data_IF_576254425312
#
_entry.id   IF_576254425312
#
_cell.length_a   1.000
_cell.length_b   1.000
_cell.length_c   1.000
_cell.angle_alpha   90.00
_cell.angle_beta   90.00
_cell.angle_gamma   90.00
#
_symmetry.space_group_name_H-M   'P 1'
#
loop_
_entity.id
_entity.type
_entity.pdbx_description
1 polymer ?
#
# COMPACT_ATOMS: atom_id res chain seq x y z
N UNK A 1 5.06 -44.88 -16.18
CA UNK A 1 5.57 -44.05 -16.59
C UNK A 1 4.87 -42.72 -15.58
N UNK A 2 5.67 -43.38 -14.05
CA UNK A 2 5.25 -41.71 -12.79
C UNK A 2 6.22 -41.00 -13.36
N UNK A 3 4.63 -40.00 -13.51
CA UNK A 3 4.96 -38.32 -13.24
C UNK A 3 5.32 -38.10 -12.17
N UNK A 4 6.22 -37.81 -11.85
CA UNK A 4 6.69 -36.88 -10.67
C UNK A 4 6.16 -35.39 -11.10
N UNK A 5 5.16 -35.31 -10.33
CA UNK A 5 5.16 -33.80 -9.86
C UNK A 5 6.10 -33.06 -9.22
N UNK A 6 6.83 -32.64 -9.66
CA UNK A 6 7.92 -31.55 -8.81
C UNK A 6 6.41 -30.40 -7.97
N UNK A 7 6.68 -30.62 -6.55
CA UNK A 7 6.32 -29.95 -5.65
C UNK A 7 6.90 -28.31 -5.68
N UNK A 8 6.61 -27.59 -6.80
CA UNK A 8 7.39 -26.23 -6.32
C UNK A 8 7.19 -25.70 -5.11
N UNK A 9 8.07 -25.23 -4.39
CA UNK A 9 7.90 -24.83 -3.08
C UNK A 9 6.89 -23.62 -3.12
N UNK A 10 5.78 -23.72 -2.37
CA UNK A 10 4.75 -22.67 -2.12
C UNK A 10 5.87 -21.53 -1.24
N UNK A 11 5.16 -20.30 -2.18
CA UNK A 11 6.01 -19.22 -1.70
C UNK A 11 5.58 -19.46 -0.25
N UNK A 12 6.61 -18.76 0.93
CA UNK A 12 6.36 -18.62 1.92
C UNK A 12 6.62 -16.83 2.25
N UNK A 13 5.45 -16.27 2.49
CA UNK A 13 5.38 -14.81 2.77
C UNK A 13 5.82 -15.13 4.57
N UNK A 14 7.06 -14.63 5.08
CA UNK A 14 7.31 -14.49 6.58
C UNK A 14 7.01 -13.81 7.15
N UNK A 15 6.47 -13.81 8.53
CA UNK A 15 5.54 -13.27 9.40
C UNK A 15 6.79 -12.61 10.05
N UNK A 16 6.94 -11.75 10.99
CA UNK A 16 7.72 -10.86 11.55
C UNK A 16 7.10 -10.16 12.63
N UNK A 17 7.71 -9.96 13.72
CA UNK A 17 7.21 -9.40 14.87
C UNK A 17 8.00 -8.03 15.30
N UNK A 18 7.49 -7.00 14.92
CA UNK A 18 7.39 -5.66 14.88
C UNK A 18 8.37 -5.52 16.29
N UNK A 19 7.56 -6.03 17.43
CA UNK A 19 8.57 -5.92 18.82
C UNK A 19 10.22 -6.58 19.21
N UNK A 20 9.89 -7.57 18.14
CA UNK A 20 11.76 -7.63 17.99
C UNK A 20 12.49 -6.95 17.77
N UNK A 21 11.90 -5.47 16.61
CA UNK A 21 12.71 -4.65 16.45
C UNK A 21 12.88 -3.48 17.53
N UNK A 22 11.85 -3.30 17.35
CA UNK A 22 11.43 -1.86 18.42
C UNK A 22 11.75 -2.22 19.98
N UNK A 23 11.96 -3.55 20.37
CA UNK A 23 12.82 -3.44 21.65
C UNK A 23 14.15 -3.52 21.76
N UNK A 24 14.64 -3.58 23.27
CA UNK A 24 15.84 -3.16 23.19
C UNK A 24 16.95 -4.19 23.04
N UNK A 25 16.93 -5.64 22.60
CA UNK A 25 17.78 -6.40 21.64
C UNK A 25 18.17 -6.54 20.50
N UNK A 26 19.53 -6.25 20.81
CA UNK A 26 19.93 -5.36 19.37
C UNK A 26 20.31 -7.09 18.50
N UNK A 27 20.56 -8.26 19.29
CA UNK A 27 20.62 -9.52 17.89
C UNK A 27 19.01 -9.75 17.56
N UNK A 28 17.98 -9.25 18.21
CA UNK A 28 16.53 -9.49 17.91
C UNK A 28 16.48 -8.49 17.01
N UNK A 29 16.52 -6.88 17.25
CA UNK A 29 16.96 -6.07 16.15
C UNK A 29 17.46 -6.34 14.82
N UNK A 30 18.95 -6.95 15.10
CA UNK A 30 19.38 -6.99 13.80
C UNK A 30 18.94 -8.54 13.12
N UNK A 31 18.54 -9.41 13.31
CA UNK A 31 18.00 -10.74 12.97
C UNK A 31 16.51 -10.29 12.51
N UNK A 32 15.40 -9.43 12.93
CA UNK A 32 14.66 -8.89 12.41
C UNK A 32 14.78 -8.11 10.77
N UNK A 33 15.75 -6.98 11.10
CA UNK A 33 16.54 -6.35 10.08
C UNK A 33 16.78 -7.22 8.49
N UNK A 34 17.52 -8.24 9.18
CA UNK A 34 18.04 -9.19 8.05
C UNK A 34 16.69 -10.30 7.73
N UNK A 35 15.76 -10.52 8.02
CA UNK A 35 14.86 -11.18 7.53
C UNK A 35 14.09 -10.68 6.97
N UNK A 36 13.58 -9.20 7.83
CA UNK A 36 12.96 -8.44 6.66
C UNK A 36 13.49 -8.29 4.96
N UNK A 37 14.51 -7.72 4.88
CA UNK A 37 15.43 -7.43 4.04
C UNK A 37 15.39 -8.31 2.81
N UNK A 38 15.33 -9.99 3.25
CA UNK A 38 15.21 -11.34 2.27
C UNK A 38 14.20 -11.02 2.25
N UNK A 39 12.95 -10.85 3.18
CA UNK A 39 12.19 -11.42 2.38
C UNK A 39 11.74 -10.21 1.52
N UNK A 40 11.62 -8.82 1.63
CA UNK A 40 11.56 -8.45 0.57
C UNK A 40 12.65 -8.05 -1.00
N UNK A 41 13.83 -9.24 -0.71
CA UNK A 41 14.46 -9.28 -1.94
C UNK A 41 13.87 -10.50 -2.35
N UNK A 42 13.24 -11.34 -2.08
CA UNK A 42 12.92 -12.73 -2.62
C UNK A 42 11.14 -12.41 -3.11
N UNK A 43 10.44 -11.96 -2.10
CA UNK A 43 8.81 -12.01 -2.42
C UNK A 43 8.49 -10.21 -2.70
N UNK A 44 9.11 -9.49 -1.91
CA UNK A 44 8.55 -8.14 -1.96
C UNK A 44 7.30 -8.19 -1.05
N UNK A 45 7.20 -9.19 -0.22
CA UNK A 45 6.31 -8.85 0.44
C UNK A 45 6.46 -9.97 1.88
N UNK A 46 5.73 -9.30 3.57
CA UNK A 46 5.94 -10.02 4.44
C UNK A 46 4.87 -9.55 5.49
N UNK A 47 4.43 -10.55 6.56
CA UNK A 47 3.28 -10.29 7.06
C UNK A 47 3.95 -9.61 8.54
N UNK A 48 3.29 -8.45 9.14
CA UNK A 48 4.01 -7.89 10.52
C UNK A 48 3.32 -7.81 11.29
N UNK A 49 3.31 -8.67 12.39
CA UNK A 49 2.82 -8.41 13.92
C UNK A 49 2.85 -7.61 14.61
N UNK A 50 2.40 -7.44 15.69
CA UNK A 50 2.37 -6.51 16.78
C UNK A 50 3.02 -4.65 16.22
N UNK A 51 2.14 -4.54 15.31
CA UNK A 51 1.86 -3.41 14.49
C UNK A 51 1.07 -2.03 15.91
N UNK A 52 1.36 -1.56 16.55
CA UNK A 52 0.10 -0.86 17.34
C UNK A 52 -1.29 -0.65 17.23
N UNK A 53 -1.95 -1.63 15.68
CA UNK A 53 -3.22 -1.42 15.72
C UNK A 53 -3.98 -2.61 16.87
N UNK A 54 -4.92 -2.75 17.59
CA UNK A 54 -5.58 -3.87 18.09
C UNK A 54 -6.39 -3.99 17.44
N UNK A 55 -7.16 -5.37 17.33
CA UNK A 55 -8.35 -5.94 17.16
C UNK A 55 -9.59 -5.03 17.23
N UNK A 56 -9.63 -3.96 18.17
CA UNK A 56 -11.09 -3.23 18.82
C UNK A 56 -10.71 -1.81 17.73
N UNK A 57 -9.46 -1.56 17.70
CA UNK A 57 -8.81 -0.33 16.66
C UNK A 57 -9.64 -0.77 14.69
N UNK A 58 -9.27 -1.97 14.54
CA UNK A 58 -9.32 -2.27 13.43
C UNK A 58 -10.94 -2.60 13.07
N UNK A 59 -11.85 -3.02 14.27
CA UNK A 59 -12.97 -3.46 13.91
C UNK A 59 -13.87 -1.96 13.96
N UNK A 60 -13.40 -0.61 15.10
CA UNK A 60 -14.01 0.28 14.65
C UNK A 60 -13.40 1.02 13.29
N UNK A 61 -12.76 0.52 13.00
CA UNK A 61 -12.07 1.27 11.44
C UNK A 61 -13.02 0.79 10.21
N UNK A 62 -12.75 -0.48 10.51
CA UNK A 62 -13.82 -0.83 9.64
C UNK A 62 -15.48 -0.81 9.51
N UNK A 63 -15.95 -0.62 10.61
CA UNK A 63 -17.74 -0.06 10.85
C UNK A 63 -17.83 1.30 10.56
N UNK A 64 -16.89 2.23 10.95
CA UNK A 64 -16.69 3.72 10.26
C UNK A 64 -16.68 3.87 8.45
N UNK A 65 -15.81 2.76 8.09
CA UNK A 65 -16.11 3.02 6.74
C UNK A 65 -16.83 2.13 5.79
N UNK A 66 -18.09 1.38 6.69
CA UNK A 66 -18.88 0.67 6.00
C UNK A 66 -20.35 1.55 6.16
N UNK A 67 -20.06 2.43 7.36
CA UNK A 67 -20.76 3.44 7.73
C UNK A 67 -20.75 4.57 6.41
N UNK A 68 -19.84 5.36 6.42
CA UNK A 68 -19.07 6.08 5.24
C UNK A 68 -19.59 5.97 3.72
N UNK A 69 -19.44 4.99 3.22
CA UNK A 69 -19.98 3.89 2.06
C UNK A 69 -21.40 3.50 2.01
N UNK A 70 -21.93 3.60 3.15
CA UNK A 70 -23.34 3.57 3.24
C UNK A 70 -24.40 4.89 3.19
N UNK A 71 -23.51 6.21 3.77
CA UNK A 71 -24.47 7.17 2.84
C UNK A 71 -24.58 7.33 1.41
N UNK A 72 -25.69 7.90 1.00
CA UNK A 72 -26.49 7.77 0.06
C UNK A 72 -25.35 8.35 -1.07
N UNK A 73 -25.02 8.00 -2.26
CA UNK A 73 -24.71 8.42 -3.24
C UNK A 73 -24.23 10.02 -3.73
N UNK A 74 -25.21 10.85 -3.36
CA UNK A 74 -24.93 12.45 -3.51
C UNK A 74 -24.84 12.97 -2.49
N UNK A 75 -24.24 12.13 -1.35
CA UNK A 75 -23.86 12.75 -0.28
C UNK A 75 -22.10 12.46 0.00
N UNK A 76 -21.56 11.78 -0.67
CA UNK A 76 -20.56 10.82 -1.06
C UNK A 76 -19.96 11.62 -1.84
N UNK A 77 -20.66 11.85 -3.09
CA UNK A 77 -20.09 12.71 -4.40
C UNK A 77 -20.07 14.32 -3.86
N UNK A 78 -20.74 14.80 -2.51
CA UNK A 78 -19.94 16.18 -2.14
C UNK A 78 -18.41 16.12 -1.67
N UNK A 79 -17.85 14.94 -1.49
CA UNK A 79 -16.44 15.01 -1.30
C UNK A 79 -15.54 14.45 -2.25
N UNK A 80 -16.09 14.66 -3.53
CA UNK A 80 -15.82 14.80 -5.15
C UNK A 80 -15.03 15.79 -5.07
N UNK A 81 -13.72 16.46 -4.57
CA UNK A 81 -13.06 17.47 -5.00
C UNK A 81 -12.50 17.45 -6.30
N UNK A 82 -12.91 18.45 -7.13
CA UNK A 82 -12.29 18.52 -8.66
C UNK A 82 -10.83 19.30 -8.20
N UNK A 83 -9.58 19.05 -9.20
CA UNK A 83 -8.74 19.61 -9.40
C UNK A 83 -7.66 18.85 -8.29
N UNK A 84 -8.15 17.77 -7.20
CA UNK A 84 -7.20 17.11 -6.40
C UNK A 84 -7.25 15.67 -6.94
N UNK A 85 -7.58 15.15 -7.99
CA UNK A 85 -7.11 13.83 -8.92
C UNK A 85 -7.19 12.50 -7.64
N UNK A 86 -8.27 12.42 -6.92
CA UNK A 86 -8.62 11.56 -6.09
C UNK A 86 -7.64 11.76 -4.85
N UNK A 87 -6.66 12.31 -4.60
CA UNK A 87 -5.53 12.59 -3.58
C UNK A 87 -6.00 12.72 -1.89
N UNK A 88 -7.32 13.56 -2.14
CA UNK A 88 -7.82 13.57 -0.72
C UNK A 88 -9.73 13.80 -1.33
N UNK A 89 -10.06 13.36 0.05
CA UNK A 89 -11.79 12.78 -0.12
C UNK A 89 -12.03 11.48 -0.99
N UNK A 90 -13.46 11.42 -1.46
CA UNK A 90 -14.19 10.55 -2.01
C UNK A 90 -13.73 10.32 -3.29
N UNK A 91 -13.59 9.22 -4.22
CA UNK A 91 -12.81 8.61 -5.61
C UNK A 91 -14.69 7.99 -5.82
N UNK A 92 -15.22 7.95 -6.47
CA UNK A 92 -16.37 7.17 -6.62
C UNK A 92 -15.83 6.41 -8.07
N UNK A 93 -17.17 4.94 -7.89
CA UNK A 93 -17.23 4.42 -9.11
C UNK A 93 -16.72 4.18 -10.90
N UNK A 94 -15.72 3.91 -11.30
CA UNK A 94 -15.72 4.24 -12.49
C UNK A 94 -14.63 4.92 -12.83
N UNK A 95 -13.76 5.59 -12.03
CA UNK A 95 -12.84 6.43 -11.98
C UNK A 95 -11.45 6.30 -12.05
N UNK A 96 -11.05 5.26 -11.29
CA UNK A 96 -9.56 4.20 -11.74
C UNK A 96 -9.43 3.10 -12.10
N UNK A 97 -8.53 2.96 -13.18
CA UNK A 97 -8.46 2.07 -13.90
C UNK A 97 -7.15 1.83 -13.77
N UNK A 98 -6.20 0.54 -13.59
CA UNK A 98 -4.86 -0.15 -13.55
C UNK A 98 -4.18 0.52 -15.05
N UNK A 99 -3.33 0.67 -15.11
CA UNK A 99 -2.42 1.23 -16.45
C UNK A 99 -2.69 0.21 -17.42
N UNK A 100 -3.12 0.57 -18.68
CA UNK A 100 -3.36 -0.47 -19.88
C UNK A 100 -4.30 -1.44 -19.71
N UNK A 101 -5.43 -0.90 -18.04
CA UNK A 101 -6.81 -1.97 -18.19
C UNK A 101 -7.50 -1.13 -18.73
N UNK A 102 -8.71 -1.59 -19.77
CA UNK A 102 -9.52 -1.48 -21.04
C UNK A 102 -11.03 -0.81 -20.13
N UNK A 103 -10.75 -1.72 -19.21
CA UNK A 103 -12.21 -1.48 -18.22
C UNK A 103 -11.60 -0.94 -16.52
N UNK A 104 -12.87 0.22 -15.98
CA UNK A 104 -12.03 0.67 -14.86
C UNK A 104 -12.14 -0.97 -13.20
N UNK A 105 -11.35 -0.29 -12.48
CA UNK A 105 -11.57 -0.93 -11.44
C UNK A 105 -13.41 -1.01 -10.60
N UNK A 106 -13.47 -2.59 -9.94
CA UNK A 106 -14.66 -2.82 -9.59
C UNK A 106 -14.63 -2.06 -7.90
N UNK A 107 -14.43 -0.66 -7.94
CA UNK A 107 -14.31 0.14 -6.38
C UNK A 107 -14.56 1.43 -6.27
N UNK A 108 -14.74 1.97 -4.96
CA UNK A 108 -14.87 3.14 -4.86
C UNK A 108 -13.79 3.53 -3.39
N UNK A 109 -13.15 4.77 -3.13
CA UNK A 109 -12.61 4.51 -1.97
C UNK A 109 -12.53 6.28 -1.56
N UNK A 110 -12.19 6.51 -0.89
CA UNK A 110 -11.88 7.48 0.19
C UNK A 110 -10.24 7.59 0.34
N UNK A 111 -9.40 8.89 0.78
CA UNK A 111 -8.63 9.04 0.73
C UNK A 111 -8.10 9.97 1.63
N UNK A 112 -7.42 10.16 2.74
CA UNK A 112 -6.59 11.09 3.66
C UNK A 112 -5.01 10.81 3.56
N UNK A 113 -4.45 12.14 4.15
CA UNK A 113 -3.08 12.20 4.06
C UNK A 113 -2.67 12.87 5.38
N UNK A 114 -1.40 13.18 5.36
CA UNK A 114 -1.20 13.75 7.03
C UNK A 114 -1.66 14.65 7.18
N UNK A 115 -1.62 14.98 8.34
CA UNK A 115 -1.94 16.23 8.97
C UNK A 115 -0.57 17.17 9.59
N UNK A 116 -0.59 18.44 8.79
CA UNK A 116 0.59 19.43 8.65
C UNK A 116 0.35 20.35 9.97
N UNK A 117 1.42 20.65 10.53
CA UNK A 117 0.96 22.05 11.57
C UNK A 117 1.37 22.58 10.71
N UNK A 118 1.09 23.88 10.98
CA UNK A 118 0.69 25.16 10.49
C UNK A 118 2.26 25.50 10.22
N UNK A 119 3.39 25.65 10.96
CA UNK A 119 4.37 26.06 11.17
C UNK A 119 5.35 24.92 10.08
N UNK A 120 5.11 24.09 9.91
CA UNK A 120 5.66 23.14 9.06
C UNK A 120 6.15 23.74 7.68
N UNK A 121 7.76 23.25 7.06
CA UNK A 121 7.43 24.05 6.13
C UNK A 121 6.97 23.14 4.36
N UNK A 122 6.63 22.42 4.81
CA UNK A 122 5.74 21.43 4.12
C UNK A 122 4.41 21.81 3.68
N UNK A 123 3.75 22.58 5.11
CA UNK A 123 2.44 22.62 4.88
C UNK A 123 1.44 23.03 3.61
N UNK A 124 2.24 23.63 2.54
CA UNK A 124 1.76 24.17 1.15
C UNK A 124 1.93 22.88 0.21
N UNK A 125 3.11 22.52 0.17
CA UNK A 125 3.27 21.23 -0.31
C UNK A 125 2.02 19.99 -1.28
N UNK A 126 1.46 20.13 -0.08
CA UNK A 126 0.10 18.82 -0.25
C UNK A 126 -1.10 19.26 0.39
N UNK A 127 -1.71 18.60 -0.45
CA UNK A 127 -3.62 18.93 -0.31
C UNK A 127 -4.27 19.35 1.29
N UNK A 128 -4.93 19.64 2.25
CA UNK A 128 -5.49 19.26 3.13
C UNK A 128 -6.62 18.37 3.08
N UNK A 129 -6.80 17.79 4.42
CA UNK A 129 -7.33 16.71 4.06
C UNK A 129 -8.81 17.07 3.99
N UNK A 130 -9.55 16.65 3.61
CA UNK A 130 -11.08 16.96 3.87
C UNK A 130 -11.82 15.96 4.63
N UNK A 131 -12.97 16.54 4.96
CA UNK A 131 -13.34 15.99 6.86
C UNK A 131 -15.29 15.99 6.06
N UNK A 132 -15.37 14.59 6.45
CA UNK A 132 -16.82 14.20 6.42
C UNK A 132 -17.41 14.90 7.34
N UNK A 133 -18.75 15.49 7.34
CA UNK A 133 -19.66 16.41 8.08
C UNK A 133 -20.38 15.51 9.31
N UNK A 134 -20.52 14.42 8.37
CA UNK A 134 -22.35 13.54 9.25
C UNK A 134 -21.36 12.84 9.73
N UNK A 135 -19.95 12.69 9.61
CA UNK A 135 -19.22 11.10 10.28
C UNK A 135 -18.20 11.69 11.45
N UNK A 136 -18.08 12.16 12.28
CA UNK A 136 -17.49 12.79 13.26
C UNK A 136 -15.79 11.83 13.25
N UNK A 137 -16.64 10.13 13.84
CA UNK A 137 -16.03 9.48 14.22
C UNK A 137 -15.54 8.55 13.09
N UNK A 138 -15.64 8.65 12.02
CA UNK A 138 -15.04 8.50 10.73
C UNK A 138 -13.63 9.25 10.63
N UNK A 139 -14.21 10.74 10.78
CA UNK A 139 -12.60 11.67 10.94
C UNK A 139 -11.54 10.98 11.64
N UNK A 140 -11.77 10.68 12.90
CA UNK A 140 -11.33 10.76 14.23
C UNK A 140 -10.41 9.36 14.07
N UNK A 141 -11.37 8.10 13.50
CA UNK A 141 -10.20 6.73 13.72
C UNK A 141 -9.47 6.81 11.93
N UNK A 142 -9.89 7.60 11.03
CA UNK A 142 -8.89 7.72 10.03
C UNK A 142 -7.83 8.08 10.40
N UNK A 143 -7.56 9.51 10.98
CA UNK A 143 -6.40 10.35 11.50
C UNK A 143 -5.54 9.27 12.68
N UNK A 144 -6.15 8.73 13.33
CA UNK A 144 -5.39 7.67 14.25
C UNK A 144 -4.85 6.44 13.98
N UNK A 145 -5.35 5.55 12.91
CA UNK A 145 -4.61 4.49 12.36
C UNK A 145 -3.73 5.51 11.60
N UNK A 146 -4.07 6.47 10.71
CA UNK A 146 -3.26 6.71 9.94
C UNK A 146 -1.39 6.97 10.73
N UNK A 147 -1.86 7.82 11.83
CA UNK A 147 -0.42 8.26 12.74
C UNK A 147 0.14 7.36 12.99
N UNK A 148 -0.91 6.17 13.52
CA UNK A 148 -0.15 4.48 13.64
C UNK A 148 0.49 3.61 12.88
N UNK A 149 0.00 3.42 11.69
CA UNK A 149 0.56 3.25 10.43
C UNK A 149 1.88 3.95 9.87
N UNK A 150 1.94 4.88 9.94
CA UNK A 150 2.95 6.19 9.57
C UNK A 150 3.83 5.78 10.41
N UNK A 151 3.59 5.84 11.95
CA UNK A 151 4.92 5.67 12.59
C UNK A 151 5.36 3.70 12.46
N UNK A 152 4.40 2.82 12.41
CA UNK A 152 5.13 1.61 12.14
C UNK A 152 5.74 1.55 11.18
N UNK A 153 4.99 2.48 9.86
CA UNK A 153 6.10 2.33 8.18
C UNK A 153 7.57 3.23 8.68
N UNK A 154 7.31 3.82 9.48
CA UNK A 154 9.25 4.48 10.30
C UNK A 154 9.59 3.65 10.88
N UNK A 155 9.25 2.36 11.64
CA UNK A 155 9.87 1.24 12.14
C UNK A 155 10.43 0.52 10.94
N UNK A 156 9.26 0.09 9.87
CA UNK A 156 9.97 -0.66 9.31
C UNK A 156 11.29 -0.18 8.65
N UNK A 157 11.04 1.18 7.80
CA UNK A 157 12.12 1.75 7.12
C UNK A 157 13.72 1.95 7.72
N UNK A 158 13.25 1.94 8.87
CA UNK A 158 14.71 1.80 10.46
C UNK A 158 15.24 0.79 9.90
N UNK A 159 14.52 -0.46 9.99
CA UNK A 159 14.62 -1.76 9.59
C UNK A 159 15.32 -2.16 8.09
N UNK A 160 14.84 -2.23 7.06
CA UNK A 160 15.46 -1.80 6.00
C UNK A 160 17.16 -0.67 5.97
N UNK A 161 16.70 0.20 6.60
CA UNK A 161 18.03 1.29 6.10
C UNK A 161 19.02 0.31 6.90
N UNK A 162 18.96 -0.68 8.13
CA UNK A 162 19.92 -1.46 8.85
C UNK A 162 20.28 -2.45 7.90
N UNK A 163 19.18 -3.29 6.91
CA UNK A 163 19.70 -4.01 6.19
C UNK A 163 20.23 -3.82 5.12
N UNK A 164 19.89 -2.65 4.68
CA UNK A 164 21.17 -1.86 2.96
C UNK A 164 22.19 -1.16 3.90
N UNK A 165 22.71 -1.55 4.86
CA UNK A 165 23.97 -0.87 5.64
C UNK A 165 23.81 0.91 5.64
N UNK A 166 22.83 1.08 5.63
CA UNK A 166 22.56 3.10 6.20
C UNK A 166 22.41 3.54 7.31
N UNK A 167 22.69 4.40 7.59
CA UNK A 167 22.29 4.71 9.20
C UNK A 167 20.56 4.63 9.13
N UNK A 168 20.56 4.34 10.44
CA UNK A 168 18.72 3.76 10.74
C UNK A 168 18.19 5.08 10.14
N UNK A 169 18.21 6.11 10.55
CA UNK A 169 17.26 7.28 10.63
C UNK A 169 17.50 8.10 8.92
N UNK A 170 18.31 7.02 8.29
CA UNK A 170 18.35 7.64 7.00
C UNK A 170 16.79 8.07 6.18
N UNK A 171 15.88 7.25 6.34
CA UNK A 171 14.35 7.05 5.47
C UNK A 171 13.73 8.43 6.27
N UNK A 172 14.33 9.03 7.94
CA UNK A 172 13.16 9.39 8.64
C UNK A 172 13.48 10.81 8.37
N UNK A 173 13.68 11.79 7.69
CA UNK A 173 13.92 13.00 7.09
C UNK A 173 13.23 13.49 5.56
N UNK A 174 13.27 12.07 5.01
CA UNK A 174 12.66 11.67 4.00
C UNK A 174 11.19 11.64 3.86
N UNK A 175 10.64 10.90 4.95
CA UNK A 175 9.54 10.60 5.05
C UNK A 175 8.06 11.41 6.15
N UNK A 176 9.12 12.11 7.38
CA UNK A 176 8.41 13.19 7.89
C UNK A 176 7.81 14.38 7.33
N UNK A 177 6.16 14.10 6.93
CA UNK A 177 5.23 15.11 6.76
C UNK A 177 5.55 14.37 5.35
N UNK A 178 5.98 13.57 4.61
CA UNK A 178 5.77 12.96 3.07
C UNK A 178 4.35 12.99 2.38
N UNK A 179 3.87 12.90 1.37
CA UNK A 179 2.95 12.77 0.43
C UNK A 179 2.43 11.32 0.91
N UNK A 180 2.41 10.69 2.13
CA UNK A 180 1.80 8.96 2.30
C UNK A 180 0.20 9.46 2.50
N UNK A 181 -0.43 8.22 2.52
CA UNK A 181 -1.68 8.17 1.98
C UNK A 181 -2.78 7.51 2.71
N UNK A 182 -3.43 7.06 3.41
CA UNK A 182 -4.59 6.42 3.99
C UNK A 182 -5.50 6.14 3.26
N UNK A 183 -5.54 5.09 1.96
CA UNK A 183 -6.96 4.55 1.58
C UNK A 183 -8.18 3.62 2.40
N UNK A 184 -9.43 4.18 2.35
CA UNK A 184 -10.18 3.42 2.44
C UNK A 184 -10.82 2.74 1.34
N UNK A 185 -10.64 1.49 1.19
CA UNK A 185 -11.14 0.91 -0.43
C UNK A 185 -12.84 0.02 -0.58
N UNK A 186 -13.72 0.24 -0.45
CA UNK A 186 -14.76 -0.46 -1.39
C UNK A 186 -14.68 -1.33 -2.04
N UNK A 187 -14.75 -2.20 -2.46
CA UNK A 187 -15.15 -3.10 -3.45
C UNK A 187 -16.64 -3.51 -3.31
N UNK A 188 -17.24 -2.94 -4.50
CA UNK A 188 -19.06 -3.08 -4.06
C UNK A 188 -19.79 -4.18 -4.44
N UNK A 189 -20.65 -4.51 -4.04
CA UNK A 189 -21.46 -6.19 -4.44
C UNK A 189 -21.88 -6.05 -5.92
N UNK A 190 -21.50 -6.84 -6.92
CA UNK A 190 -22.19 -6.88 -7.91
C UNK A 190 -23.32 -7.84 -8.31
N UNK A 191 -24.47 -7.34 -8.11
CA UNK A 191 -25.54 -7.52 -8.15
C UNK A 191 -26.45 -8.17 -9.30
N UNK A 192 -26.01 -7.93 -10.24
CA UNK A 192 -25.73 -8.36 -11.74
C UNK A 192 -24.37 -8.63 -12.68
N UNK A 193 -24.49 -10.23 -12.38
CA UNK A 193 -22.46 -10.53 -12.83
C UNK A 193 -22.72 -10.72 -14.21
N UNK A 194 -23.62 -10.61 -14.84
CA UNK A 194 -23.30 -11.37 -16.39
C UNK A 194 -23.45 -8.85 -16.89
N UNK A 195 -23.88 -8.40 -16.63
CA UNK A 195 -23.46 -6.76 -16.91
C UNK A 195 -22.33 -6.43 -16.69
N UNK A 196 -21.17 -6.95 -16.24
CA UNK A 196 -19.64 -6.40 -15.72
C UNK A 196 -19.38 -7.08 -17.50
N UNK A 197 -17.59 -6.29 -17.63
CA UNK A 197 -17.35 -7.22 -18.77
C UNK A 197 -16.33 -7.91 -18.36
N UNK A 198 -16.44 -8.79 -19.18
CA UNK A 198 -15.64 -10.44 -18.67
C UNK A 198 -14.26 -10.16 -17.30
N UNK A 199 -13.27 -8.81 -18.45
CA UNK A 199 -12.12 -8.77 -17.13
C UNK A 199 -12.08 -7.82 -16.42
N UNK A 200 -13.57 -7.26 -16.46
CA UNK A 200 -13.49 -6.55 -15.02
C UNK A 200 -12.96 -7.35 -13.47
N UNK A 201 -12.32 -6.59 -13.20
CA UNK A 201 -11.84 -6.94 -11.60
C UNK A 201 -11.89 -6.36 -10.55
N UNK A 202 -11.57 -6.49 -9.17
CA UNK A 202 -11.82 -5.62 -8.24
C UNK A 202 -10.89 -4.75 -7.99
N UNK A 203 -9.62 -5.00 -8.18
CA UNK A 203 -8.10 -4.50 -8.72
C UNK A 203 -7.57 -4.63 -9.89
N UNK A 204 -7.21 -4.50 -10.87
CA UNK A 204 -6.82 -4.90 -11.86
C UNK A 204 -4.90 -5.16 -11.32
N UNK A 205 -4.06 -5.93 -12.00
CA UNK A 205 -2.09 -6.15 -11.29
C UNK A 205 -1.80 -4.60 -12.02
N UNK A 206 -1.03 -4.51 -10.81
CA UNK A 206 -0.57 -3.01 -10.41
C UNK A 206 0.84 -3.49 -9.24
N UNK A 207 1.87 -2.70 -9.58
CA UNK A 207 2.54 -2.11 -8.83
C UNK A 207 2.25 -0.59 -7.78
N UNK A 208 2.51 -0.64 -6.82
CA UNK A 208 2.32 0.35 -5.81
C UNK A 208 3.60 1.84 -5.94
N UNK A 209 2.74 2.60 -6.02
CA UNK A 209 4.04 3.54 -6.36
C UNK A 209 4.30 4.64 -5.02
N UNK A 210 5.09 3.95 -4.23
CA UNK A 210 5.74 4.64 -3.27
C UNK A 210 6.53 3.74 -2.50
N UNK A 211 7.20 4.15 -1.15
CA UNK A 211 8.16 3.38 -0.66
C UNK A 211 8.30 1.80 -0.23
N UNK A 212 6.75 1.45 0.58
CA UNK A 212 6.08 0.74 0.88
C UNK A 212 4.69 0.65 1.20
N UNK A 213 3.74 0.11 1.38
CA UNK A 213 2.45 -0.29 1.76
C UNK A 213 2.19 -1.08 2.75
N UNK A 214 1.57 -0.45 3.69
CA UNK A 214 1.17 -1.37 4.38
C UNK A 214 -0.38 -1.15 4.62
N UNK A 215 -0.83 -3.30 4.89
CA UNK A 215 -2.19 -2.75 4.20
C UNK A 215 -3.19 -4.01 5.51
N UNK A 216 -3.95 -3.24 6.02
CA UNK A 216 -4.65 -3.47 7.43
C UNK A 216 -5.30 -5.14 6.65
N UNK A 217 -5.62 -6.10 7.35
CA UNK A 217 -5.98 -7.57 6.68
C UNK A 217 -7.50 -6.83 6.27
N UNK A 218 -7.71 -7.43 4.97
CA UNK A 218 -9.10 -7.09 3.98
C UNK A 218 -10.24 -7.91 4.80
N UNK A 219 -11.44 -7.19 4.73
CA UNK A 219 -12.68 -8.15 5.27
C UNK A 219 -13.10 -9.50 4.56
N UNK A 220 -12.25 -9.29 2.90
CA UNK A 220 -12.30 -11.08 2.54
C UNK A 220 -11.33 -10.97 1.54
N UNK A 221 -11.23 -12.64 1.48
CA UNK A 221 -10.29 -12.79 0.46
C UNK A 221 -10.08 -11.85 -0.96
N UNK A 222 -8.78 -11.77 -1.98
CA UNK A 222 -8.65 -11.86 -2.87
C UNK A 222 -7.58 -11.50 -3.90
N UNK A 223 -6.48 -11.10 -2.20
CA UNK A 223 -5.79 -10.89 -2.88
C UNK A 223 -4.32 -11.46 -3.36
N UNK A 224 -3.93 -11.38 -4.43
CA UNK A 224 -3.07 -12.06 -5.13
C UNK A 224 -1.79 -11.44 -5.73
N UNK A 225 -0.37 -12.30 -5.40
CA UNK A 225 0.70 -11.77 -5.57
C UNK A 225 1.35 -12.42 -6.93
N UNK A 226 2.10 -11.66 -8.34
CA UNK A 226 2.31 -12.76 -9.01
C UNK A 226 4.44 -12.68 -8.27
N UNK A 227 4.02 -14.34 -8.62
CA UNK A 227 5.62 -15.03 -8.56
C UNK A 227 6.75 -15.12 -9.60
N UNK A 228 7.79 -14.96 -8.98
CA UNK A 228 8.59 -14.80 -10.13
C UNK A 228 8.91 -16.36 -11.32
N UNK A 229 7.96 -17.07 -11.16
CA UNK A 229 8.10 -17.93 -11.98
C UNK A 229 6.59 -17.70 -12.54
N UNK A 230 5.99 -17.02 -12.70
CA UNK A 230 4.37 -16.47 -13.65
C UNK A 230 2.93 -16.87 -12.97
N UNK A 231 3.29 -17.20 -11.79
CA UNK A 231 2.30 -18.14 -10.99
C UNK A 231 1.62 -16.66 -9.77
N UNK A 232 0.32 -16.87 -9.64
CA UNK A 232 -0.52 -16.24 -8.35
C UNK A 232 -0.35 -16.73 -7.51
N UNK A 233 -0.26 -16.24 -6.52
CA UNK A 233 -0.14 -17.06 -4.93
C UNK A 233 -1.04 -15.88 -4.44
N UNK A 234 -2.01 -16.28 -3.53
CA UNK A 234 -2.53 -16.12 -2.39
C UNK A 234 -2.21 -15.38 -1.24
N UNK A 235 -2.46 -14.16 -1.05
CA UNK A 235 -2.03 -13.62 0.35
C UNK A 235 -3.27 -13.80 1.06
N UNK A 236 -3.01 -13.81 2.20
CA UNK A 236 -3.93 -13.56 3.45
C UNK A 236 -3.23 -13.87 4.85
N UNK A 237 -3.63 -12.23 5.51
CA UNK A 237 -2.97 -12.06 6.46
C UNK A 237 -3.70 -12.87 7.82
N UNK A 238 -2.66 -12.98 8.57
CA UNK A 238 -3.10 -14.02 9.61
C UNK A 238 -4.25 -13.51 10.66
N UNK A 239 -4.79 -13.25 10.97
CA UNK A 239 -5.44 -12.55 12.53
C UNK A 239 -5.40 -11.33 12.21
N UNK A 240 -5.01 -10.17 13.38
CA UNK A 240 -4.28 -9.16 13.11
C UNK A 240 -3.58 -8.56 12.54
N UNK A 241 -2.70 -9.12 11.78
CA UNK A 241 -1.21 -8.71 11.36
C UNK A 241 -1.45 -7.99 9.80
N UNK A 242 -1.09 -6.90 9.73
CA UNK A 242 -0.47 -6.82 8.32
C UNK A 242 0.10 -7.14 7.45
N UNK A 243 -0.09 -6.79 5.94
CA UNK A 243 0.78 -6.81 5.02
C UNK A 243 1.50 -5.45 4.28
N UNK A 244 2.70 -6.05 4.39
CA UNK A 244 3.79 -5.44 3.95
C UNK A 244 4.26 -5.17 2.61
N UNK A 245 4.21 -4.49 1.69
CA UNK A 245 5.16 -4.43 0.29
C UNK A 245 6.15 -3.62 -0.07
N UNK A 246 6.96 -4.23 -0.61
CA UNK A 246 8.04 -2.67 -1.66
C UNK A 246 6.95 -2.11 -2.80
N UNK A 247 6.94 -0.64 -2.37
CA UNK A 247 7.02 0.16 -3.83
C UNK A 247 7.80 0.20 -4.49
N UNK A 248 7.71 0.83 -5.77
CA UNK A 248 8.36 1.03 -6.90
C UNK A 248 9.88 1.90 -6.91
N UNK A 249 9.10 3.02 -5.79
CA UNK A 249 10.30 3.74 -5.23
C UNK A 249 11.28 3.62 -5.12
N UNK A 250 10.76 2.63 -3.76
CA UNK A 250 12.04 1.89 -3.10
C UNK A 250 13.09 0.70 -3.78
N UNK A 251 12.22 0.23 -4.81
CA UNK A 251 12.62 -1.19 -5.94
C UNK A 251 13.66 -0.20 -6.62
N UNK A 252 13.63 1.10 -7.20
CA UNK A 252 14.47 1.74 -7.80
C UNK A 252 15.48 2.66 -7.48
N UNK A 253 15.26 2.84 -5.86
CA UNK A 253 16.07 3.28 -4.92
C UNK A 253 17.43 2.49 -4.50
N UNK A 254 16.93 1.39 -4.34
CA UNK A 254 18.04 0.34 -4.36
C UNK A 254 18.34 -0.86 -5.34
N UNK A 255 17.98 -0.23 -6.55
CA UNK A 255 18.36 -0.42 -8.03
C UNK A 255 18.10 -2.43 -8.12
N UNK A 256 16.44 -2.85 -7.67
CA UNK A 256 15.75 -4.22 -7.84
C UNK A 256 16.43 -4.72 -6.66
N UNK A 257 17.54 -4.01 -5.47
CA UNK A 257 17.44 -5.31 -4.63
C UNK A 257 16.25 -5.40 -3.53
N UNK A 258 15.86 -4.81 -3.53
CA UNK A 258 14.74 -4.85 -2.34
C UNK A 258 13.40 -4.45 -3.69
N UNK A 259 12.16 -5.89 -4.18
CA UNK A 259 11.45 -5.36 -5.07
C UNK A 259 10.18 -5.44 -4.92
N UNK A 260 9.55 -4.27 -5.94
CA UNK A 260 8.24 -4.02 -5.95
C UNK A 260 7.68 -5.37 -6.88
N UNK A 261 6.45 -6.03 -6.25
CA UNK A 261 5.72 -7.22 -6.57
C UNK A 261 4.48 -7.03 -7.06
N UNK A 262 4.35 -6.97 -8.97
CA UNK A 262 3.18 -7.26 -9.24
C UNK A 262 1.64 -8.23 -8.32
N UNK A 263 1.24 -7.28 -8.28
CA UNK A 263 -0.25 -7.20 -7.41
C UNK A 263 -1.60 -6.92 -7.87
N UNK A 264 -2.87 -8.21 -7.42
CA UNK A 264 -4.14 -7.67 -7.91
C UNK A 264 -5.12 -7.99 -7.00
N UNK A 265 -6.25 -7.74 -6.92
CA UNK A 265 -7.77 -8.08 -5.99
C UNK A 265 -8.54 -8.86 -6.98
N UNK A 266 -8.73 -10.20 -7.00
CA UNK A 266 -9.89 -10.84 -8.06
C UNK A 266 -10.79 -11.03 -7.32
N UNK A 267 -12.02 -11.11 -8.42
CA UNK A 267 -13.45 -11.36 -7.54
C UNK A 267 -13.58 -12.54 -7.50
N UNK A 268 -14.26 -12.65 -6.09
CA UNK A 268 -14.92 -14.00 -5.40
C UNK A 268 -15.76 -14.67 -6.33
N UNK A 269 -15.65 -15.76 -5.82
CA UNK A 269 -16.51 -16.86 -6.58
C UNK A 269 -17.85 -16.29 -6.82
N UNK A 270 -18.48 -16.97 -7.47
CA UNK A 270 -19.79 -15.83 -7.96
C UNK A 270 -21.13 -16.03 -7.07
N UNK A 271 -21.23 -17.07 -6.15
CA UNK A 271 -21.89 -17.07 -4.71
C UNK A 271 -21.53 -16.10 -4.07
N UNK A 272 -20.75 -15.47 -4.05
CA UNK A 272 -19.97 -14.20 -3.36
C UNK A 272 -19.69 -12.49 -3.72
N UNK A 273 -19.77 -12.88 -4.99
CA UNK A 273 -20.05 -11.41 -5.88
C UNK A 273 -21.00 -10.60 -5.15
N UNK A 274 -22.45 -10.91 -4.30
CA UNK A 274 -23.05 -10.28 -3.82
C UNK A 274 -22.51 -9.37 -2.78
N UNK A 275 -21.50 -9.40 -2.30
CA UNK A 275 -20.85 -9.00 -1.10
C UNK A 275 -19.70 -8.22 -0.88
N UNK A 276 -19.88 -7.08 -0.32
CA UNK A 276 -19.04 -6.03 0.20
C UNK A 276 -17.45 -6.42 0.09
N UNK A 277 -16.57 -5.72 -0.13
CA UNK A 277 -15.12 -6.35 0.23
C UNK A 277 -14.73 -4.50 0.92
N UNK A 278 -13.90 -4.73 1.91
CA UNK A 278 -13.15 -3.57 2.27
C UNK A 278 -12.54 -3.57 2.40
N UNK A 279 -11.01 -2.58 2.21
CA UNK A 279 -9.74 -3.22 2.58
C UNK A 279 -8.80 -1.75 2.66
N UNK A 280 -7.66 -1.58 3.66
CA UNK A 280 -7.28 -0.28 4.15
C UNK A 280 -6.02 -0.46 3.86
N UNK A 281 -5.03 -0.17 2.73
CA UNK A 281 -3.45 0.26 2.33
C UNK A 281 -3.35 1.92 2.91
N UNK A 282 -2.16 1.96 3.47
CA UNK A 282 -1.79 2.76 3.93
C UNK A 282 0.11 2.62 3.02
N UNK A 283 -0.19 3.81 2.27
CA UNK A 283 1.09 3.95 0.97
C UNK A 283 1.90 5.11 1.94
N UNK A 284 3.10 4.77 1.98
CA UNK A 284 4.16 5.49 2.81
C UNK A 284 5.06 6.10 1.93
N UNK A 285 4.93 7.35 1.71
CA UNK A 285 5.14 8.05 0.02
C UNK A 285 6.55 9.02 0.94
N UNK A 286 7.52 8.88 0.16
CA UNK A 286 8.99 9.88 0.69
C UNK A 286 7.79 11.53 0.25
N UNK A 287 8.58 12.30 0.67
CA UNK A 287 8.72 13.98 -0.07
C UNK A 287 9.08 13.78 -1.07
N UNK A 288 8.22 14.83 -2.40
CA UNK A 288 8.62 15.13 -3.43
C UNK A 288 10.20 15.40 -3.98
N UNK A 289 10.84 16.01 -3.33
CA UNK A 289 11.98 16.26 -3.25
C UNK A 289 13.37 15.14 -2.71
N UNK A 290 12.61 14.14 -2.25
CA UNK A 290 13.15 12.95 -1.95
C UNK A 290 14.10 12.29 -3.48
N UNK A 291 15.53 12.42 -3.26
CA UNK A 291 16.37 11.69 -4.51
C UNK A 291 15.90 10.14 -4.46
N UNK A 292 15.77 9.70 -5.52
CA UNK A 292 15.25 8.32 -5.88
C UNK A 292 16.62 7.89 -6.99
N UNK A 293 18.13 8.45 -6.76
CA UNK A 293 19.12 7.73 -7.56
C UNK A 293 19.64 6.43 -6.72
N UNK A 294 20.21 5.61 -7.44
CA UNK A 294 20.30 4.65 -7.05
C UNK A 294 21.80 3.98 -5.76
N UNK A 295 21.30 3.46 -5.15
CA UNK A 295 22.28 3.93 -3.76
C UNK A 295 23.32 3.06 -4.33
N UNK A 296 24.61 3.77 -4.25
CA UNK A 296 26.17 2.98 -4.11
C UNK A 296 26.09 1.46 -3.98
N UNK A 297 25.91 1.46 -2.41
CA UNK A 297 25.51 0.30 -2.78
C UNK A 297 25.35 -1.36 -2.57
N UNK A 298 24.20 -0.63 -3.69
CA UNK A 298 23.12 -1.69 -4.18
C UNK A 298 23.82 -1.51 -6.01
N UNK A 299 24.86 -1.11 -6.51
CA UNK A 299 25.30 -0.76 -7.53
C UNK A 299 26.42 -1.84 -7.78
N UNK A 300 26.48 -2.87 -8.28
CA UNK A 300 26.94 -3.84 -8.27
C UNK A 300 28.07 -4.58 -9.72
N UNK A 301 29.00 -4.87 -10.07
CA UNK A 301 29.41 -5.22 -11.63
C UNK A 301 28.58 -6.57 -12.08
N UNK A 302 27.69 -7.62 -11.28
CA UNK A 302 26.33 -8.18 -11.81
C UNK A 302 25.50 -7.54 -11.42
N UNK A 303 24.68 -5.90 -10.87
CA UNK A 303 23.90 -5.52 -11.28
C UNK A 303 24.19 -4.20 -11.28
N UNK A 304 24.45 -3.90 -12.39
CA UNK A 304 24.94 -2.24 -12.97
C UNK A 304 23.40 -1.18 -12.70
N UNK A 305 23.68 0.21 -12.77
CA UNK A 305 22.15 1.03 -12.58
C UNK A 305 21.65 0.75 -13.51
N UNK A 306 20.29 0.69 -13.01
CA UNK A 306 19.28 0.51 -13.79
C UNK A 306 18.39 1.31 -14.10
N UNK A 307 18.44 2.32 -13.62
CA UNK A 307 17.14 3.42 -13.29
C UNK A 307 18.04 5.03 -13.43
N UNK A 308 17.51 5.94 -14.17
CA UNK A 308 18.15 7.53 -14.49
C UNK A 308 17.35 7.85 -13.02
N UNK A 309 18.19 9.07 -12.90
CA UNK A 309 18.29 9.82 -11.58
C UNK A 309 16.88 11.06 -11.36
N UNK A 310 16.38 10.66 -10.80
CA UNK A 310 15.16 11.45 -11.04
C UNK A 310 14.42 11.41 -8.97
N UNK A 311 13.88 12.82 -8.76
CA UNK A 311 13.27 12.50 -7.72
C UNK A 311 12.05 11.81 -7.58
N UNK A 312 11.32 11.91 -6.53
CA UNK A 312 10.47 11.08 -5.93
C UNK A 312 9.02 12.04 -6.35
N UNK A 313 8.75 13.14 -6.74
CA UNK A 313 7.97 14.13 -7.13
C UNK A 313 7.82 13.67 -8.54
N UNK A 314 8.92 14.23 -9.41
CA UNK A 314 9.06 13.73 -10.99
C UNK A 314 8.72 12.32 -11.75
N UNK A 315 9.15 11.12 -10.21
CA UNK A 315 8.48 9.82 -10.72
C UNK A 315 7.27 9.84 -10.65
N UNK A 316 6.33 10.12 -9.03
CA UNK A 316 5.22 10.24 -8.99
C UNK A 316 4.22 10.75 -10.75
N UNK A 317 4.93 12.06 -10.46
CA UNK A 317 3.92 12.67 -12.18
C UNK A 317 4.37 12.12 -13.28
N UNK A 318 5.21 11.17 -13.35
CA UNK A 318 5.37 10.16 -15.01
C UNK A 318 4.36 9.17 -14.47
N UNK A 319 4.36 8.45 -13.23
CA UNK A 319 3.22 7.72 -13.22
C UNK A 319 1.85 7.62 -13.36
N UNK A 320 1.25 9.19 -12.20
CA UNK A 320 -0.17 9.45 -12.53
C UNK A 320 -0.37 10.09 -14.19
N UNK A 321 0.94 10.13 -15.23
CA UNK A 321 0.41 10.10 -16.42
C UNK A 321 0.03 9.03 -17.08
N UNK A 322 0.70 7.96 -16.77
CA UNK A 322 0.79 6.99 -17.41
C UNK A 322 -0.95 6.31 -16.68
N UNK A 323 -1.06 6.04 -15.44
CA UNK A 323 -2.25 5.65 -15.35
C UNK A 323 -3.84 6.55 -15.31
N UNK A 324 -3.55 7.75 -16.51
CA UNK A 324 -4.64 8.67 -16.38
C UNK A 324 -5.02 9.84 -16.02
N UNK A 325 -4.49 9.62 -14.77
CA UNK A 325 -4.97 10.82 -13.24
C UNK A 325 -4.17 11.69 -13.72
N UNK A 326 -3.23 12.50 -14.35
CA UNK A 326 -2.93 13.42 -14.80
C UNK A 326 -2.38 13.74 -15.95
N UNK A 327 -2.76 14.75 -16.83
CA UNK A 327 -2.94 14.93 -18.42
C UNK A 327 -1.32 15.70 -18.28
#
# INVERSE_FOLDING_TARGET
>A
MAIFGVLMPAINIPRLNLLDFIGDDHVKQHAFSQELGKAFNDTGFVMIANHGLDASRIDELYKQIQAFFSLPEESKRNYEIPGLFGQRGYTGKGREKAKDALTPDLKEFWQCGQTVLDDDPVRHDYPENIMVSELQDFNDILREVYAQLEETGKQLLRAIARYLDLSDSYFDKHVHNGNSILRALHYFPITDPDSIAPDAVRSAEHEDINLITLLIGASADGLEVLTRDGTWFPVKAQGEDIVVNVGDMLQRLTNNVLKSTTHRVVNPPRELLGTSRFSVPFFLHPKSNMDLTCLDSCIKEDNPKQYADMTAGEYLDERLREIGLKM
#
